data_IF_827271111913
#
_entry.id   IF_827271111913
#
_cell.length_a   1.000
_cell.length_b   1.000
_cell.length_c   1.000
_cell.angle_alpha   90.00
_cell.angle_beta   90.00
_cell.angle_gamma   90.00
#
_symmetry.space_group_name_H-M   'P 1'
#
loop_
_entity.id
_entity.type
_entity.pdbx_description
1 polymer ?
#
# COMPACT_ATOMS: atom_id res chain seq x y z
N UNK A 1 -61.63 -9.87 69.18
CA UNK A 1 -60.42 -11.15 68.57
C UNK A 1 -60.79 -11.26 66.86
N UNK A 2 -61.18 -10.27 66.07
CA UNK A 2 -60.96 -10.19 64.81
C UNK A 2 -59.89 -9.32 64.20
N UNK A 3 -59.25 -8.51 65.05
CA UNK A 3 -58.68 -6.99 64.90
C UNK A 3 -57.12 -7.91 64.80
N UNK A 4 -56.52 -8.50 65.93
CA UNK A 4 -55.35 -9.44 66.31
C UNK A 4 -55.05 -10.19 65.41
N UNK A 5 -55.79 -11.51 64.55
CA UNK A 5 -55.61 -11.60 63.72
C UNK A 5 -55.09 -11.44 62.73
N UNK A 6 -55.32 -10.36 62.19
CA UNK A 6 -55.59 -9.43 60.65
C UNK A 6 -53.97 -8.74 61.03
N UNK A 7 -53.64 -8.64 62.15
CA UNK A 7 -52.21 -7.73 62.00
C UNK A 7 -51.03 -9.10 62.15
N UNK A 8 -51.53 -10.02 62.22
CA UNK A 8 -49.61 -11.51 62.30
C UNK A 8 -50.35 -11.60 60.63
N UNK A 9 -50.74 -11.73 60.27
CA UNK A 9 -50.70 -12.03 59.21
C UNK A 9 -50.08 -10.91 57.78
N UNK A 10 -49.70 -9.60 57.97
CA UNK A 10 -49.12 -8.87 57.19
C UNK A 10 -48.13 -8.92 57.38
N UNK A 11 -47.16 -9.27 58.63
CA UNK A 11 -45.69 -9.48 59.12
C UNK A 11 -44.91 -10.41 58.54
N UNK A 12 -45.77 -11.52 58.11
CA UNK A 12 -45.23 -12.50 57.51
C UNK A 12 -44.61 -12.57 55.41
N UNK A 13 -45.51 -11.44 55.43
CA UNK A 13 -45.13 -11.20 53.95
C UNK A 13 -44.05 -10.50 53.71
N UNK A 14 -43.38 -9.48 54.31
CA UNK A 14 -41.99 -8.91 54.58
C UNK A 14 -40.78 -9.22 54.42
N UNK A 15 -41.10 -10.60 54.73
CA UNK A 15 -39.64 -11.53 54.98
C UNK A 15 -39.06 -12.43 53.68
N UNK A 16 -40.15 -12.16 52.74
CA UNK A 16 -39.50 -13.05 51.51
C UNK A 16 -39.51 -12.42 50.20
N UNK A 17 -39.65 -10.68 50.49
CA UNK A 17 -39.11 -9.80 49.21
C UNK A 17 -37.84 -10.48 49.20
N UNK A 18 -37.68 -11.61 47.81
CA UNK A 18 -36.29 -11.67 47.94
C UNK A 18 -35.23 -10.39 46.81
N UNK A 19 -34.61 -9.90 47.29
CA UNK A 19 -33.50 -9.26 46.85
C UNK A 19 -33.07 -10.28 45.46
N UNK A 20 -33.29 -9.62 44.53
CA UNK A 20 -32.74 -10.41 43.48
C UNK A 20 -31.04 -10.16 43.45
N UNK A 21 -30.53 -10.99 43.74
CA UNK A 21 -29.02 -11.21 44.07
C UNK A 21 -28.45 -10.34 42.01
N UNK A 22 -27.89 -9.16 42.41
CA UNK A 22 -27.77 -7.85 41.44
C UNK A 22 -25.73 -9.18 40.95
N UNK A 23 -26.15 -9.92 40.22
CA UNK A 23 -24.34 -10.36 39.74
C UNK A 23 -23.91 -9.07 38.96
N UNK A 24 -23.25 -8.11 39.85
CA UNK A 24 -21.90 -7.72 39.34
C UNK A 24 -21.04 -8.55 39.29
N UNK A 25 -21.03 -8.47 37.31
CA UNK A 25 -20.09 -9.20 36.63
C UNK A 25 -18.84 -8.30 36.73
N UNK A 26 -17.67 -8.59 37.69
CA UNK A 26 -16.63 -7.62 37.81
C UNK A 26 -16.31 -7.74 36.30
N UNK A 27 -15.89 -6.82 35.26
CA UNK A 27 -15.63 -6.40 33.61
C UNK A 27 -14.26 -6.42 34.03
N UNK A 28 -13.15 -7.59 34.05
CA UNK A 28 -12.18 -7.88 33.85
C UNK A 28 -11.67 -6.63 32.20
N UNK A 29 -11.29 -5.75 32.53
CA UNK A 29 -10.50 -5.32 31.38
C UNK A 29 -9.54 -5.83 30.37
N UNK A 30 -9.79 -5.90 29.32
CA UNK A 30 -8.50 -6.34 28.86
C UNK A 30 -8.19 -5.42 27.22
N UNK A 31 -6.57 -5.08 28.00
CA UNK A 31 -6.26 -3.97 26.99
C UNK A 31 -5.43 -4.34 25.77
N UNK A 32 -6.21 -6.10 25.62
CA UNK A 32 -5.46 -6.85 23.87
C UNK A 32 -6.41 -7.00 23.17
N UNK A 33 -6.27 -6.84 21.93
CA UNK A 33 -7.91 -6.67 20.72
C UNK A 33 -6.73 -7.84 19.69
N UNK A 34 -6.81 -8.75 19.26
CA UNK A 34 -6.06 -9.75 18.56
C UNK A 34 -7.36 -9.13 16.97
N UNK A 35 -7.42 -8.27 16.93
CA UNK A 35 -7.92 -7.64 15.64
C UNK A 35 -9.34 -8.13 14.78
N UNK A 36 -9.78 -9.37 15.48
CA UNK A 36 -10.80 -10.17 14.92
C UNK A 36 -12.41 -9.95 15.30
N UNK A 37 -12.19 -8.98 15.51
CA UNK A 37 -13.68 -8.23 15.95
C UNK A 37 -14.46 -8.35 17.15
N UNK A 38 -13.85 -9.78 17.83
CA UNK A 38 -14.48 -10.39 19.15
C UNK A 38 -13.91 -10.10 20.25
N UNK A 39 -14.56 -8.95 20.32
CA UNK A 39 -13.83 -8.64 22.56
C UNK A 39 -14.12 -7.34 22.66
N UNK A 40 -13.15 -6.71 23.74
CA UNK A 40 -13.32 -5.27 24.06
C UNK A 40 -12.99 -4.50 23.46
N UNK A 41 -13.35 -3.39 22.95
CA UNK A 41 -12.63 -2.49 21.92
C UNK A 41 -11.48 -1.60 23.02
N UNK A 42 -10.32 -1.62 22.56
CA UNK A 42 -9.06 -1.42 23.59
C UNK A 42 -8.92 0.42 23.10
N UNK A 43 -9.18 0.74 22.12
CA UNK A 43 -9.22 2.04 22.33
C UNK A 43 -10.15 2.81 23.03
N UNK A 44 -11.37 2.43 23.09
CA UNK A 44 -12.18 3.15 24.04
C UNK A 44 -11.63 2.94 25.89
N UNK A 45 -10.63 1.61 26.05
CA UNK A 45 -9.97 1.69 27.40
C UNK A 45 -8.25 1.89 27.57
N UNK A 46 -8.27 2.74 26.64
CA UNK A 46 -6.68 2.94 26.69
C UNK A 46 -6.63 4.49 27.35
N UNK A 47 -5.58 4.87 27.91
CA UNK A 47 -5.13 6.06 28.32
C UNK A 47 -4.85 7.16 27.36
N UNK A 48 -5.77 8.33 27.23
CA UNK A 48 -5.36 8.96 26.11
C UNK A 48 -3.78 9.85 25.67
N UNK A 49 -3.01 9.36 26.09
CA UNK A 49 -1.58 9.62 25.48
C UNK A 49 -1.56 8.09 24.66
N UNK A 50 -1.97 6.79 24.65
CA UNK A 50 -1.84 5.86 24.04
C UNK A 50 -2.81 6.13 22.02
N UNK A 51 -4.00 6.62 22.50
CA UNK A 51 -4.88 6.92 21.84
C UNK A 51 -4.07 7.66 20.39
N UNK A 52 -3.02 8.63 20.79
CA UNK A 52 -2.54 9.14 19.27
C UNK A 52 -2.77 8.25 18.00
N UNK A 53 -2.59 7.30 17.50
CA UNK A 53 -2.22 6.71 16.54
C UNK A 53 -3.72 6.65 16.04
N UNK A 54 -4.73 6.19 16.67
CA UNK A 54 -5.92 5.85 16.36
C UNK A 54 -6.87 7.30 16.12
N UNK A 55 -6.61 8.33 17.05
CA UNK A 55 -7.41 9.79 16.68
C UNK A 55 -6.18 10.27 15.86
N UNK A 56 -5.52 9.91 15.65
CA UNK A 56 -4.51 10.23 14.19
C UNK A 56 -4.99 9.89 12.70
N UNK A 57 -5.79 8.49 13.33
CA UNK A 57 -6.25 8.12 12.00
C UNK A 57 -7.47 8.27 11.87
N UNK A 58 -8.55 8.71 12.85
CA UNK A 58 -9.56 9.13 12.55
C UNK A 58 -9.44 10.65 12.05
N UNK A 59 -8.78 11.69 12.24
CA UNK A 59 -8.73 13.27 11.81
C UNK A 59 -7.99 12.99 10.57
N UNK A 60 -6.98 11.76 10.17
CA UNK A 60 -7.13 12.06 8.77
C UNK A 60 -8.01 11.31 7.82
N UNK A 61 -8.72 10.44 8.05
CA UNK A 61 -9.90 9.93 7.68
C UNK A 61 -10.96 11.05 7.45
N UNK A 62 -11.06 11.81 8.36
CA UNK A 62 -11.84 13.17 8.35
C UNK A 62 -11.68 14.49 7.54
N UNK A 63 -9.79 14.61 7.09
CA UNK A 63 -9.76 15.20 6.13
C UNK A 63 -9.36 15.03 4.87
N UNK A 64 -8.85 13.09 4.85
CA UNK A 64 -8.65 12.76 3.29
C UNK A 64 -9.56 11.50 3.57
N UNK A 65 -10.69 11.54 2.96
CA UNK A 65 -11.38 9.69 2.89
C UNK A 65 -10.32 8.98 2.21
N UNK A 66 -9.63 9.20 1.21
CA UNK A 66 -8.53 8.58 0.20
C UNK A 66 -7.25 8.29 1.45
N UNK A 67 -7.22 8.16 2.29
CA UNK A 67 -5.68 8.03 3.02
C UNK A 67 -4.92 6.53 2.78
N UNK A 68 -3.88 6.28 2.56
CA UNK A 68 -3.16 5.04 2.45
C UNK A 68 -3.03 4.85 4.26
N UNK A 69 -3.10 5.15 4.82
CA UNK A 69 -2.63 4.69 6.59
C UNK A 69 -4.20 3.86 6.59
N UNK A 70 -5.28 3.74 6.65
CA UNK A 70 -6.12 3.37 6.95
C UNK A 70 -7.13 2.24 6.08
N UNK A 71 -7.09 2.65 4.49
CA UNK A 71 -7.30 1.83 3.51
C UNK A 71 -6.44 0.39 2.94
N UNK A 72 -7.12 -0.40 2.97
CA UNK A 72 -6.55 -1.43 1.71
C UNK A 72 -6.67 -0.43 0.25
N UNK A 73 -5.45 -0.60 -0.28
CA UNK A 73 -5.36 -0.01 -1.85
C UNK A 73 -5.52 -0.30 -2.82
N UNK A 74 -6.59 0.27 -3.47
CA UNK A 74 -7.77 -0.16 -4.61
C UNK A 74 -7.30 -0.15 -5.61
N UNK A 75 -6.66 -0.29 -6.12
CA UNK A 75 -5.46 -0.17 -7.51
C UNK A 75 -6.70 -0.02 -8.74
N UNK A 76 -7.82 -0.69 -8.61
CA UNK A 76 -8.83 -0.84 -9.86
C UNK A 76 -9.31 0.57 -9.81
N UNK A 77 -9.89 1.09 -8.46
CA UNK A 77 -10.52 2.39 -8.22
C UNK A 77 -9.81 3.25 -8.46
N UNK A 78 -8.44 3.23 -8.47
CA UNK A 78 -7.43 4.65 -8.21
C UNK A 78 -6.68 4.49 -9.65
N UNK A 79 -6.70 3.71 -10.22
CA UNK A 79 -6.23 3.59 -11.80
C UNK A 79 -7.82 4.45 -12.61
N UNK A 80 -9.02 3.97 -12.72
CA UNK A 80 -9.73 4.83 -12.43
C UNK A 80 -10.10 6.77 -12.10
N UNK A 81 -9.87 6.44 -10.74
CA UNK A 81 -9.97 8.15 -10.42
C UNK A 81 -9.07 9.00 -11.23
N UNK A 82 -7.98 8.17 -11.63
CA UNK A 82 -6.71 9.47 -11.81
C UNK A 82 -7.01 9.15 -13.71
N UNK A 83 -7.89 8.46 -14.25
CA UNK A 83 -8.23 8.25 -15.97
C UNK A 83 -7.09 7.57 -16.30
N UNK A 84 -6.07 6.77 -15.89
CA UNK A 84 -5.02 6.56 -16.16
C UNK A 84 -4.83 5.69 -17.96
N UNK A 85 -5.79 4.89 -17.61
CA UNK A 85 -5.98 4.32 -19.12
C UNK A 85 -6.44 5.38 -19.96
N UNK A 86 -7.03 6.09 -19.45
CA UNK A 86 -7.29 7.40 -20.83
C UNK A 86 -5.95 8.17 -21.01
N UNK A 87 -4.89 8.72 -20.14
CA UNK A 87 -4.10 8.86 -20.32
C UNK A 87 -2.82 8.33 -21.28
N UNK A 88 -2.73 6.47 -20.53
CA UNK A 88 -1.82 6.15 -21.76
C UNK A 88 -2.41 6.23 -23.26
N UNK A 89 -3.53 6.11 -23.54
CA UNK A 89 -3.76 6.03 -24.40
C UNK A 89 -4.16 7.52 -25.39
N UNK A 90 -4.17 9.00 -24.55
CA UNK A 90 -3.87 9.85 -25.05
C UNK A 90 -2.70 10.14 -25.37
N UNK A 91 -1.58 9.64 -24.73
CA UNK A 91 -0.42 9.67 -24.78
C UNK A 91 0.13 8.99 -26.18
N UNK A 92 -0.31 7.76 -26.71
CA UNK A 92 -0.55 6.87 -27.72
C UNK A 92 1.13 5.79 -27.75
N UNK A 93 0.98 5.28 -25.91
CA UNK A 93 2.34 4.91 -25.73
C UNK A 93 2.00 3.86 -26.53
N UNK A 94 0.87 2.74 -26.53
CA UNK A 94 0.27 1.64 -26.85
C UNK A 94 1.17 1.75 -28.45
N UNK A 95 0.59 2.66 -29.16
CA UNK A 95 1.00 3.04 -30.30
C UNK A 95 2.65 3.25 -30.89
N UNK A 96 2.80 3.89 -29.89
CA UNK A 96 4.67 3.86 -29.81
C UNK A 96 5.12 2.62 -29.59
N UNK A 97 5.03 2.20 -28.76
CA UNK A 97 5.23 0.50 -28.53
C UNK A 97 5.59 -0.24 -29.31
N UNK A 98 4.07 -0.29 -30.48
CA UNK A 98 3.78 -1.27 -31.26
C UNK A 98 4.96 -0.49 -32.06
N UNK A 99 5.26 0.90 -32.97
CA UNK A 99 5.94 1.47 -33.59
C UNK A 99 7.60 1.09 -33.17
N UNK A 100 7.78 0.73 -32.03
CA UNK A 100 8.66 0.01 -32.04
C UNK A 100 8.84 -1.62 -31.49
N UNK A 101 7.99 -1.88 -32.47
CA UNK A 101 8.17 -3.58 -32.47
C UNK A 101 7.48 -4.21 -31.66
N UNK A 102 6.55 -4.02 -30.20
CA UNK A 102 5.92 -4.76 -29.73
C UNK A 102 4.47 -5.07 -30.12
N UNK A 103 4.89 -5.96 -31.23
CA UNK A 103 3.09 -6.95 -31.37
C UNK A 103 3.23 -7.96 -30.85
N UNK A 104 1.90 -8.08 -30.73
CA UNK A 104 1.38 -9.45 -30.12
C UNK A 104 1.96 -10.70 -30.49
N UNK A 105 2.37 -11.10 -31.13
CA UNK A 105 3.40 -11.75 -31.65
C UNK A 105 4.97 -12.15 -30.85
N UNK A 106 5.65 -10.89 -31.04
CA UNK A 106 6.50 -10.39 -30.21
C UNK A 106 6.57 -10.72 -28.80
N UNK A 107 5.40 -10.29 -28.01
CA UNK A 107 4.58 -10.31 -26.64
C UNK A 107 4.86 -11.82 -26.09
N UNK A 108 4.28 -12.43 -26.81
CA UNK A 108 4.42 -14.21 -27.27
C UNK A 108 5.66 -14.76 -27.14
N UNK A 109 6.69 -14.51 -28.20
CA UNK A 109 8.29 -14.69 -28.04
C UNK A 109 8.71 -14.36 -26.69
N UNK A 110 8.42 -13.26 -26.20
CA UNK A 110 9.24 -12.40 -24.44
C UNK A 110 8.49 -13.63 -23.61
N UNK A 111 7.10 -14.15 -23.45
CA UNK A 111 6.72 -14.57 -22.58
C UNK A 111 7.56 -15.78 -21.97
N UNK A 112 8.23 -16.35 -22.71
CA UNK A 112 9.51 -17.65 -22.08
C UNK A 112 10.19 -17.21 -21.78
N UNK A 113 11.20 -15.88 -22.31
CA UNK A 113 12.17 -15.01 -22.00
C UNK A 113 11.43 -14.73 -20.16
N UNK A 114 10.98 -13.87 -20.53
CA UNK A 114 10.35 -13.33 -18.96
C UNK A 114 10.57 -14.55 -17.72
N UNK A 115 10.18 -15.77 -18.40
CA UNK A 115 10.13 -17.12 -17.50
C UNK A 115 11.30 -18.05 -16.68
N UNK A 116 12.12 -17.83 -18.63
CA UNK A 116 13.63 -17.96 -17.90
C UNK A 116 14.42 -17.27 -17.20
N UNK A 117 14.15 -15.86 -17.25
CA UNK A 117 14.53 -14.60 -16.17
C UNK A 117 14.08 -14.42 -14.93
N UNK A 118 12.93 -15.61 -14.29
CA UNK A 118 12.49 -15.57 -13.19
C UNK A 118 11.25 -14.37 -13.28
N UNK A 119 11.08 -13.59 -14.04
CA UNK A 119 10.73 -12.66 -13.53
C UNK A 119 9.10 -12.69 -13.27
N UNK A 120 8.58 -13.30 -14.29
CA UNK A 120 6.57 -13.91 -14.22
C UNK A 120 7.07 -14.74 -12.52
N UNK A 121 7.69 -15.31 -12.06
CA UNK A 121 7.83 -15.89 -11.08
C UNK A 121 7.77 -15.18 -10.03
N UNK A 122 9.13 -14.29 -10.14
CA UNK A 122 9.23 -13.20 -8.98
C UNK A 122 7.83 -12.15 -8.52
N UNK A 123 7.02 -11.86 -9.68
CA UNK A 123 5.70 -10.83 -9.67
C UNK A 123 4.74 -12.20 -9.12
N UNK A 124 4.82 -13.30 -9.46
CA UNK A 124 3.73 -14.07 -8.91
C UNK A 124 4.14 -14.32 -7.29
N UNK A 125 5.18 -14.84 -6.92
CA UNK A 125 5.50 -14.92 -5.71
C UNK A 125 5.71 -13.57 -4.60
N UNK A 126 5.65 -12.42 -5.14
CA UNK A 126 6.22 -11.02 -4.75
C UNK A 126 4.51 -10.09 -4.82
N UNK A 127 3.41 -10.98 -4.71
CA UNK A 127 2.34 -10.27 -5.34
C UNK A 127 1.79 -8.74 -4.46
N UNK A 128 1.89 -9.74 -2.92
CA UNK A 128 1.33 -8.90 -2.05
C UNK A 128 2.64 -7.80 -1.56
N UNK A 129 3.70 -7.40 -2.11
CA UNK A 129 4.46 -6.48 -2.05
C UNK A 129 4.26 -5.43 -2.93
N UNK A 130 4.56 -6.21 -4.20
CA UNK A 130 3.76 -5.36 -5.49
C UNK A 130 2.79 -4.65 -5.39
N UNK A 131 1.35 -4.97 -4.55
CA UNK A 131 0.43 -4.62 -4.76
C UNK A 131 0.48 -3.08 -3.21
N UNK A 132 1.01 -3.51 -2.56
CA UNK A 132 1.28 -2.70 -1.54
C UNK A 132 2.53 -1.63 -1.45
N UNK A 133 3.43 -1.63 -2.31
CA UNK A 133 4.49 -0.70 -2.13
C UNK A 133 4.46 -0.61 -3.44
N UNK A 134 5.04 -1.18 -4.69
CA UNK A 134 5.23 -0.73 -5.95
C UNK A 134 3.73 -0.18 -7.07
N UNK A 135 2.21 -0.88 -6.39
CA UNK A 135 1.07 -0.19 -7.21
C UNK A 135 0.82 1.13 -6.71
N UNK A 136 0.64 1.77 -5.18
CA UNK A 136 0.56 3.05 -4.77
C UNK A 136 1.53 3.92 -5.42
N UNK A 137 3.09 3.90 -5.30
CA UNK A 137 3.68 4.64 -5.94
C UNK A 137 3.70 4.55 -7.31
N UNK A 138 3.23 3.25 -8.04
CA UNK A 138 3.33 3.50 -9.52
C UNK A 138 2.04 4.35 -10.24
N UNK A 139 0.51 4.06 -9.57
CA UNK A 139 -0.19 4.87 -9.84
C UNK A 139 -0.61 6.11 -9.70
N UNK A 140 -0.30 6.64 -7.91
CA UNK A 140 -0.16 8.19 -7.92
C UNK A 140 0.79 8.67 -8.87
N UNK A 141 1.74 7.76 -9.21
CA UNK A 141 3.09 8.56 -9.95
C UNK A 141 2.78 8.82 -11.44
N UNK A 142 2.09 7.99 -12.13
CA UNK A 142 1.70 7.59 -12.87
C UNK A 142 1.07 8.95 -14.14
N UNK A 143 0.39 10.02 -13.13
CA UNK A 143 -0.13 10.90 -14.27
C UNK A 143 1.05 11.88 -14.65
N UNK A 144 3.04 11.84 -13.59
CA UNK A 144 3.89 12.51 -13.70
C UNK A 144 4.42 11.94 -14.52
N UNK A 145 4.67 10.74 -14.65
CA UNK A 145 5.08 9.78 -14.85
C UNK A 145 5.18 8.86 -16.46
N UNK A 146 3.87 9.27 -16.94
CA UNK A 146 3.58 8.82 -18.32
C UNK A 146 3.78 9.77 -19.38
N UNK A 147 3.47 11.16 -18.74
CA UNK A 147 3.99 11.58 -20.48
C UNK A 147 5.88 11.97 -20.58
N UNK A 148 6.71 11.29 -19.83
CA UNK A 148 8.13 11.08 -19.46
C UNK A 148 8.23 9.60 -20.25
N UNK A 149 7.56 8.70 -19.80
CA UNK A 149 7.91 7.65 -20.90
C UNK A 149 7.29 7.64 -21.97
N UNK A 150 6.33 8.40 -22.10
CA UNK A 150 6.19 8.12 -23.60
C UNK A 150 7.17 9.67 -24.76
N UNK A 151 7.56 9.96 -23.60
CA UNK A 151 8.88 11.11 -24.34
C UNK A 151 9.67 10.19 -24.42
N UNK A 152 10.09 9.16 -24.01
CA UNK A 152 11.34 8.30 -23.72
C UNK A 152 11.10 7.45 -25.25
N UNK A 153 9.99 6.41 -24.87
CA UNK A 153 9.39 5.46 -26.26
C UNK A 153 9.53 6.32 -27.24
N UNK A 154 9.62 7.73 -27.71
CA UNK A 154 9.60 8.54 -28.83
C UNK A 154 11.11 8.07 -29.44
N UNK A 155 12.07 8.66 -28.79
CA UNK A 155 13.31 8.54 -28.71
C UNK A 155 13.95 6.85 -28.75
N UNK A 156 12.82 5.84 -27.89
CA UNK A 156 13.55 4.62 -28.08
C UNK A 156 14.34 3.90 -27.27
N UNK A 157 15.36 2.94 -27.51
CA UNK A 157 16.12 2.69 -26.96
C UNK A 157 17.37 3.42 -25.85
N UNK A 158 17.41 4.38 -26.90
CA UNK A 158 18.56 5.09 -25.82
C UNK A 158 18.08 5.95 -25.24
N UNK A 159 17.12 6.69 -24.82
CA UNK A 159 16.29 7.08 -23.78
C UNK A 159 16.60 6.31 -22.30
N UNK A 160 16.57 5.02 -22.95
CA UNK A 160 15.95 3.99 -21.19
C UNK A 160 18.21 3.66 -20.78
N UNK A 161 18.63 3.81 -22.10
CA UNK A 161 19.72 3.33 -22.02
C UNK A 161 20.81 5.02 -21.28
N UNK A 162 20.32 5.69 -21.39
CA UNK A 162 21.01 7.27 -21.12
C UNK A 162 20.07 7.32 -19.56
N UNK A 163 18.45 6.78 -18.98
CA UNK A 163 18.28 6.61 -17.50
C UNK A 163 19.18 5.92 -16.96
N UNK A 164 19.42 4.58 -17.16
CA UNK A 164 20.10 3.57 -16.95
C UNK A 164 21.48 3.94 -16.39
N UNK A 165 22.02 5.03 -17.04
CA UNK A 165 23.52 5.67 -17.21
C UNK A 165 23.98 6.72 -16.38
N UNK A 166 22.65 7.70 -16.37
CA UNK A 166 21.67 8.30 -15.03
C UNK A 166 21.93 7.69 -13.44
N UNK A 167 21.28 6.82 -13.20
CA UNK A 167 20.73 6.07 -12.24
C UNK A 167 22.07 5.45 -11.88
N UNK A 168 22.64 4.82 -12.82
CA UNK A 168 23.40 3.94 -12.06
C UNK A 168 24.78 5.58 -12.04
N UNK A 169 25.23 5.75 -12.23
CA UNK A 169 25.72 7.47 -12.21
C UNK A 169 25.89 8.13 -11.09
N UNK A 170 24.38 8.26 -10.89
CA UNK A 170 24.23 8.80 -9.40
C UNK A 170 24.30 8.11 -8.35
N UNK A 171 24.35 6.94 -8.54
CA UNK A 171 24.64 5.65 -7.47
C UNK A 171 25.81 5.86 -7.25
N UNK A 172 26.90 5.26 -8.14
CA UNK A 172 28.30 5.57 -7.94
C UNK A 172 28.87 6.91 -7.12
N UNK A 173 27.94 8.07 -7.57
CA UNK A 173 28.56 9.18 -7.14
C UNK A 173 28.26 9.18 -5.96
N UNK A 174 26.81 8.97 -5.63
CA UNK A 174 26.24 9.48 -3.81
C UNK A 174 27.09 8.55 -3.08
N UNK A 175 27.47 7.01 -3.50
CA UNK A 175 28.41 6.47 -2.76
C UNK A 175 29.54 6.85 -2.47
N UNK A 176 30.52 7.07 -3.73
CA UNK A 176 31.91 7.65 -3.79
C UNK A 176 32.35 8.98 -2.87
N UNK A 177 31.26 9.68 -3.01
CA UNK A 177 31.00 11.12 -1.81
C UNK A 177 30.25 11.13 -0.55
N UNK A 178 30.22 9.53 0.28
CA UNK A 178 29.63 8.95 1.24
C UNK A 178 28.69 10.33 1.47
N UNK A 179 27.88 10.64 0.25
CA UNK A 179 26.26 11.58 0.89
C UNK A 179 26.16 11.02 2.40
N UNK A 180 25.14 11.87 2.62
CA UNK A 180 24.07 11.19 3.81
C UNK A 180 22.58 12.12 3.86
N UNK A 181 22.16 11.76 3.90
CA UNK A 181 20.70 12.28 3.53
C UNK A 181 20.16 13.22 5.19
N UNK A 182 19.99 14.51 5.14
CA UNK A 182 19.66 15.27 6.50
C UNK A 182 18.58 15.06 7.26
N UNK A 183 17.52 14.53 6.13
CA UNK A 183 16.72 14.03 7.03
C UNK A 183 16.40 12.94 8.03
N UNK A 184 17.17 11.31 7.33
CA UNK A 184 17.12 10.30 8.13
C UNK A 184 18.40 10.12 8.50
N UNK A 185 19.86 11.00 8.07
CA UNK A 185 20.80 10.40 9.10
C UNK A 185 21.68 9.03 8.18
N UNK A 186 21.04 8.65 7.33
CA UNK A 186 21.37 7.25 6.34
C UNK A 186 22.66 7.80 5.40
N UNK A 187 23.28 6.90 5.01
CA UNK A 187 24.05 7.22 3.39
C UNK A 187 23.42 7.27 1.97
N UNK A 188 23.45 7.88 2.13
CA UNK A 188 22.30 8.86 0.72
C UNK A 188 22.77 7.51 -0.50
N UNK A 189 23.41 7.29 -0.68
CA UNK A 189 24.07 6.02 -1.58
C UNK A 189 23.47 4.64 -0.98
N UNK A 190 23.29 4.05 0.07
CA UNK A 190 22.66 3.15 0.25
C UNK A 190 21.06 3.31 0.46
N UNK A 191 20.65 4.26 0.78
CA UNK A 191 19.18 4.76 1.09
C UNK A 191 18.55 4.47 -0.47
N UNK A 192 19.02 5.93 -1.06
CA UNK A 192 18.88 5.27 -2.49
C UNK A 192 19.25 4.37 -3.65
N UNK A 193 20.09 3.84 -3.17
CA UNK A 193 20.17 2.47 -3.75
C UNK A 193 19.25 1.50 -3.80
N UNK A 194 18.74 1.54 -2.87
CA UNK A 194 17.50 0.76 -2.91
C UNK A 194 16.43 1.14 -3.70
N UNK A 195 16.33 2.09 -4.31
CA UNK A 195 15.32 2.72 -5.71
C UNK A 195 16.33 2.57 -6.54
N UNK A 196 17.20 3.34 -6.61
CA UNK A 196 18.28 3.09 -8.04
C UNK A 196 18.61 2.26 -8.45
N UNK A 197 19.39 1.15 -7.88
CA UNK A 197 19.82 -0.18 -8.34
C UNK A 197 18.83 -1.04 -9.35
N UNK A 198 16.96 -1.03 -8.55
CA UNK A 198 16.21 -1.37 -8.87
C UNK A 198 15.76 -0.58 -10.35
N UNK A 199 15.87 0.78 -10.43
CA UNK A 199 15.59 1.33 -11.18
C UNK A 199 16.87 1.32 -12.62
N UNK A 200 17.83 1.31 -12.49
CA UNK A 200 18.90 0.83 -13.48
C UNK A 200 18.67 -0.33 -13.99
N UNK A 201 18.76 -1.29 -13.22
CA UNK A 201 18.12 -2.51 -14.28
C UNK A 201 16.79 -2.69 -14.90
N UNK A 202 15.85 -2.22 -14.20
CA UNK A 202 14.70 -1.62 -15.03
C UNK A 202 14.80 -0.92 -16.41
N UNK A 203 15.81 -0.05 -15.87
CA UNK A 203 16.20 0.93 -17.35
C UNK A 203 16.85 0.45 -18.51
N UNK A 204 17.75 -0.71 -18.20
CA UNK A 204 18.76 -1.39 -18.93
C UNK A 204 17.73 -3.09 -19.74
N UNK A 205 16.77 -3.12 -18.60
CA UNK A 205 16.14 -4.16 -19.45
C UNK A 205 15.09 -3.78 -20.53
N UNK A 206 14.70 -2.77 -20.02
CA UNK A 206 13.32 -1.83 -21.26
C UNK A 206 14.22 -1.15 -22.36
N UNK A 207 15.75 -0.71 -22.28
CA UNK A 207 16.37 -0.82 -23.39
C UNK A 207 16.49 -1.84 -24.49
N UNK A 208 17.44 -2.84 -23.98
CA UNK A 208 17.49 -4.15 -24.47
C UNK A 208 16.15 -4.60 -25.31
N UNK A 209 15.46 -4.89 -24.19
CA UNK A 209 13.83 -5.24 -24.96
C UNK A 209 13.75 -4.29 -26.56
N UNK A 210 13.59 -2.99 -25.93
CA UNK A 210 13.13 -2.09 -27.27
C UNK A 210 14.51 -2.33 -28.67
N UNK A 211 15.61 -2.40 -27.79
CA UNK A 211 16.95 -2.47 -29.13
C UNK A 211 16.61 -3.63 -29.94
N UNK A 212 16.14 -4.94 -29.16
CA UNK A 212 16.05 -6.32 -29.89
C UNK A 212 15.14 -6.26 -30.95
N UNK A 213 13.75 -5.34 -30.39
CA UNK A 213 12.93 -5.38 -31.58
C UNK A 213 12.96 -4.15 -32.89
N UNK A 214 13.63 -3.35 -32.48
CA UNK A 214 13.94 -2.47 -33.50
C UNK A 214 15.09 -2.98 -34.45
N UNK A 215 15.77 -4.08 -34.35
CA UNK A 215 16.75 -4.92 -34.94
C UNK A 215 16.03 -5.67 -36.38
N UNK A 216 14.65 -6.08 -36.00
CA UNK A 216 13.94 -6.94 -37.35
C UNK A 216 13.04 -5.51 -38.05
#
# INVERSE_FOLDING_TARGET
MKLLLLALSLVSAAAFSGVAPQSTRTSTRLHESFGLGIGEDTYENQPDFLKGEGEYKEWINGVKEDNMLNRQYNVIRRVRELDLLKATAEQGILSKLEAQGLDLATVEKLLPLLEELGLLSLVGNNQQLLVNLVAPLVVEGAPILLPVVAGALEVGPSAFYLAAAVFGGLELGLIATDATLPLVGLNAGLFLGLLLVPLTGVSIAAGSALASLSKE
#
